data_IF_907637289502
#
_entry.id   IF_907637289502
#
_cell.length_a   1.000
_cell.length_b   1.000
_cell.length_c   1.000
_cell.angle_alpha   90.00
_cell.angle_beta   90.00
_cell.angle_gamma   90.00
#
_symmetry.space_group_name_H-M   'P 1'
#
loop_
_entity.id
_entity.type
_entity.pdbx_description
1 polymer ?
#
# COMPACT_ATOMS: atom_id res chain seq x y z
N UNK A 1 -9.94 -9.80 -27.83
CA UNK A 1 -9.33 -10.30 -27.79
C UNK A 1 -8.72 -10.74 -26.73
N UNK A 2 -8.79 -12.24 -25.74
CA UNK A 2 -8.94 -12.06 -24.58
C UNK A 2 -6.98 -12.48 -23.94
N UNK A 3 -6.98 -11.49 -22.89
CA UNK A 3 -5.33 -11.29 -22.65
C UNK A 3 -5.41 -12.84 -21.74
N UNK A 4 -4.65 -13.96 -22.57
CA UNK A 4 -4.27 -14.99 -22.12
C UNK A 4 -3.16 -14.52 -20.72
N UNK A 5 -3.71 -15.13 -19.45
CA UNK A 5 -3.46 -15.20 -18.57
C UNK A 5 -1.69 -15.91 -18.59
N UNK A 6 -0.54 -14.62 -19.12
CA UNK A 6 0.57 -15.23 -18.86
C UNK A 6 0.97 -14.81 -17.53
N UNK A 7 1.42 -16.31 -16.67
CA UNK A 7 2.09 -16.16 -15.58
C UNK A 7 3.79 -15.58 -15.65
N UNK A 8 4.09 -15.11 -14.87
CA UNK A 8 5.34 -13.89 -14.86
C UNK A 8 5.80 -14.30 -13.60
N UNK A 9 7.48 -14.62 -14.88
CA UNK A 9 8.55 -15.07 -13.79
C UNK A 9 8.83 -14.21 -12.93
N UNK A 10 9.33 -14.39 -11.49
CA UNK A 10 9.66 -13.41 -10.73
C UNK A 10 11.68 -13.98 -10.20
N UNK A 11 11.87 -12.71 -10.95
CA UNK A 11 13.87 -12.95 -10.64
C UNK A 11 14.52 -13.40 -9.25
N UNK A 12 13.78 -13.02 -7.93
CA UNK A 12 14.13 -13.29 -6.87
C UNK A 12 13.95 -14.68 -6.25
N UNK A 13 12.81 -15.03 -6.94
CA UNK A 13 12.32 -16.29 -6.36
C UNK A 13 12.51 -17.71 -7.51
N UNK A 14 12.22 -17.30 -8.45
CA UNK A 14 12.07 -18.06 -9.85
C UNK A 14 11.01 -18.88 -9.66
N UNK A 15 10.10 -17.86 -9.44
CA UNK A 15 8.60 -18.82 -9.15
C UNK A 15 7.80 -17.70 -10.21
N UNK A 16 6.95 -18.50 -10.95
CA UNK A 16 5.77 -17.76 -11.85
C UNK A 16 4.23 -17.78 -10.71
N UNK A 17 3.73 -16.60 -10.91
CA UNK A 17 2.88 -16.46 -10.18
C UNK A 17 1.89 -15.83 -11.47
N UNK A 18 0.53 -16.31 -10.79
CA UNK A 18 -0.64 -16.21 -11.76
C UNK A 18 -0.83 -14.73 -11.61
N UNK A 19 -1.74 -13.40 -12.39
CA UNK A 19 -2.54 -12.82 -12.50
C UNK A 19 -3.47 -13.07 -11.59
N UNK A 20 -4.04 -12.00 -10.79
CA UNK A 20 -5.49 -11.95 -10.07
C UNK A 20 -6.44 -11.86 -10.73
N UNK A 21 -7.63 -13.03 -10.84
CA UNK A 21 -9.18 -12.70 -11.23
C UNK A 21 -9.69 -11.55 -10.66
N UNK A 22 -10.43 -10.60 -11.40
CA UNK A 22 -11.40 -9.95 -10.58
C UNK A 22 -12.09 -10.52 -9.44
N UNK A 23 -12.83 -11.59 -10.14
CA UNK A 23 -13.47 -12.44 -9.14
C UNK A 23 -12.99 -12.30 -7.78
N UNK A 24 -11.93 -13.04 -7.77
CA UNK A 24 -11.35 -13.01 -6.37
C UNK A 24 -11.62 -12.18 -5.37
N UNK A 25 -12.25 -10.68 -6.00
CA UNK A 25 -12.43 -9.76 -4.70
C UNK A 25 -13.62 -9.07 -4.41
N UNK A 26 -14.77 -9.95 -5.76
CA UNK A 26 -16.72 -9.71 -5.66
C UNK A 26 -16.85 -8.95 -4.28
N UNK A 27 -16.28 -9.65 -3.14
CA UNK A 27 -16.65 -9.54 -1.50
C UNK A 27 -16.37 -7.68 -1.33
N UNK A 28 -15.65 -7.49 -1.94
CA UNK A 28 -14.92 -6.42 -1.91
C UNK A 28 -16.13 -5.37 -2.14
N UNK A 29 -17.27 -5.35 -2.91
CA UNK A 29 -17.85 -4.55 -3.36
C UNK A 29 -19.24 -4.46 -2.19
N UNK A 30 -18.96 -5.46 -1.54
CA UNK A 30 -20.03 -5.37 -0.27
C UNK A 30 -19.92 -4.21 0.75
N UNK A 31 -18.16 -3.60 0.42
CA UNK A 31 -18.06 -2.57 1.63
C UNK A 31 -18.76 -1.18 1.31
N UNK A 32 -18.64 -1.19 -0.37
CA UNK A 32 -19.39 0.07 -0.76
C UNK A 32 -21.32 0.48 -0.20
N UNK A 33 -21.58 -0.68 0.04
CA UNK A 33 -22.88 -0.69 0.62
C UNK A 33 -23.13 -0.47 2.30
N UNK A 34 -21.59 -0.70 3.09
CA UNK A 34 -21.37 -0.62 4.21
C UNK A 34 -22.18 0.65 4.56
N UNK A 35 -22.64 1.06 6.05
CA UNK A 35 -23.09 2.17 6.64
C UNK A 35 -22.04 2.76 7.08
N UNK A 36 -22.08 4.44 6.75
CA UNK A 36 -21.18 5.51 7.55
C UNK A 36 -19.75 5.22 6.45
N UNK A 37 -19.21 4.55 5.61
CA UNK A 37 -18.31 4.31 4.78
C UNK A 37 -18.03 5.58 3.97
N UNK A 38 -17.11 6.18 3.97
CA UNK A 38 -16.26 7.26 3.24
C UNK A 38 -16.37 6.91 1.83
N UNK A 39 -16.42 7.96 1.29
CA UNK A 39 -16.35 8.12 -0.65
C UNK A 39 -15.29 7.45 -1.13
N UNK A 40 -14.02 7.93 -0.44
CA UNK A 40 -12.75 7.22 -1.09
C UNK A 40 -12.82 5.82 -0.96
N UNK A 41 -12.84 5.52 0.22
CA UNK A 41 -12.88 3.48 0.76
C UNK A 41 -13.51 3.25 -0.05
N UNK A 42 -15.41 3.65 0.09
CA UNK A 42 -16.28 2.67 -1.17
C UNK A 42 -15.50 2.68 -2.86
N UNK A 43 -14.74 3.88 -3.23
CA UNK A 43 -14.21 4.00 -4.30
C UNK A 43 -12.80 3.36 -4.42
N UNK A 44 -12.10 2.36 -3.45
CA UNK A 44 -10.79 2.03 -3.57
C UNK A 44 -11.84 0.09 -3.59
N UNK A 45 -12.56 -0.08 -2.68
CA UNK A 45 -13.14 -1.49 -2.73
C UNK A 45 -14.18 -1.48 -3.86
N UNK A 46 -14.50 -0.33 -4.22
CA UNK A 46 -15.66 -0.66 -5.73
C UNK A 46 -14.12 -1.21 -6.77
N UNK A 47 -13.50 -0.11 -6.88
CA UNK A 47 -12.07 -0.83 -8.05
C UNK A 47 -11.41 -2.15 -7.45
N UNK A 48 -11.25 -2.19 -6.63
CA UNK A 48 -10.51 -3.56 -6.14
C UNK A 48 -11.72 -4.99 -6.92
N UNK A 49 -12.73 -4.32 -6.58
CA UNK A 49 -14.05 -5.18 -6.57
C UNK A 49 -13.96 -5.85 -8.44
N UNK A 50 -14.09 -4.55 -8.88
CA UNK A 50 -13.59 -4.81 -10.77
C UNK A 50 -12.67 -5.19 -11.50
N UNK A 51 -11.31 -4.85 -11.04
CA UNK A 51 -10.53 -4.84 -11.36
C UNK A 51 -9.26 -6.22 -11.02
N UNK A 52 -9.59 -6.17 -9.17
CA UNK A 52 -8.84 -7.28 -8.69
C UNK A 52 -7.05 -6.08 -8.60
N UNK A 53 -6.81 -4.63 -8.65
CA UNK A 53 -6.13 -3.92 -8.59
C UNK A 53 -5.79 -2.71 -8.24
N UNK A 54 -4.97 -2.68 -7.12
CA UNK A 54 -4.90 -1.00 -6.85
C UNK A 54 -4.51 -0.14 -7.81
N UNK A 55 -4.84 1.28 -7.56
CA UNK A 55 -4.05 2.58 -7.97
C UNK A 55 -2.43 2.48 -7.68
N UNK A 56 -0.87 2.03 -7.59
CA UNK A 56 -0.14 1.84 -6.39
C UNK A 56 -0.02 3.62 -6.15
N UNK A 57 0.11 4.34 -7.27
CA UNK A 57 0.67 5.90 -7.37
C UNK A 57 -0.01 6.60 -6.44
N UNK A 58 -1.36 6.34 -5.76
CA UNK A 58 -1.95 6.91 -4.68
C UNK A 58 -1.75 6.84 -3.18
N UNK A 59 -0.95 5.74 -3.22
CA UNK A 59 -0.73 5.37 -1.81
C UNK A 59 1.49 4.96 -1.89
N UNK A 60 1.67 5.38 -2.53
CA UNK A 60 2.85 4.87 -2.98
C UNK A 60 3.81 5.55 -2.20
N UNK A 61 3.61 6.92 -1.79
CA UNK A 61 4.79 7.96 -0.78
C UNK A 61 4.13 7.22 0.98
N UNK A 62 3.24 7.26 1.48
CA UNK A 62 2.86 6.21 2.42
C UNK A 62 3.67 4.97 2.83
N UNK A 63 3.10 3.97 1.93
CA UNK A 63 3.50 2.73 1.94
C UNK A 63 5.07 2.86 2.14
N UNK A 64 6.01 3.61 1.47
CA UNK A 64 7.02 3.65 1.01
C UNK A 64 7.62 4.22 2.70
N UNK A 65 6.60 5.32 3.24
CA UNK A 65 7.33 6.00 4.57
C UNK A 65 7.08 4.80 5.39
N UNK A 66 5.94 4.30 5.76
CA UNK A 66 6.01 2.81 6.49
C UNK A 66 6.70 1.75 6.65
N UNK A 67 7.64 1.66 5.54
CA UNK A 67 7.66 0.28 5.17
C UNK A 67 9.42 0.95 5.04
N UNK A 68 10.06 1.31 5.26
CA UNK A 68 11.33 2.43 5.33
C UNK A 68 11.78 2.26 3.92
N UNK A 69 11.23 2.39 3.03
CA UNK A 69 11.04 2.09 1.30
C UNK A 69 11.53 3.45 0.89
N UNK A 70 12.42 3.67 -0.82
CA UNK A 70 12.60 4.60 -0.91
C UNK A 70 12.25 4.01 -2.90
N UNK A 71 10.98 4.67 -3.19
CA UNK A 71 9.93 4.41 -4.58
C UNK A 71 10.63 2.77 -4.60
N UNK A 72 10.24 1.77 -3.69
CA UNK A 72 10.57 0.18 -3.87
C UNK A 72 8.68 0.11 -4.38
N UNK A 73 7.67 0.52 -3.99
CA UNK A 73 6.65 0.24 -4.61
C UNK A 73 6.86 -0.14 -6.27
N UNK A 74 7.93 0.86 -7.07
CA UNK A 74 7.83 1.18 -8.21
C UNK A 74 9.62 1.17 -8.11
N UNK A 75 10.18 -0.17 -8.00
CA UNK A 75 11.63 -0.27 -8.18
C UNK A 75 11.10 -1.52 -9.36
N UNK A 76 11.18 -0.60 -10.80
CA UNK A 76 12.16 -0.45 -11.51
C UNK A 76 11.92 0.71 -12.42
N UNK A 77 13.51 1.30 -12.40
CA UNK A 77 13.81 1.80 -13.64
C UNK A 77 13.24 1.03 -15.00
N UNK A 78 12.97 -0.15 -15.07
CA UNK A 78 12.57 -1.19 -15.61
C UNK A 78 11.01 -0.93 -16.34
N UNK A 79 10.57 -0.28 -16.10
CA UNK A 79 8.96 -0.15 -16.03
C UNK A 79 8.72 0.15 -17.56
N UNK A 80 9.62 0.09 -18.56
CA UNK A 80 9.37 0.33 -20.07
C UNK A 80 9.27 -0.83 -21.20
N UNK A 81 8.92 -2.36 -20.06
CA UNK A 81 8.80 -3.29 -20.65
C UNK A 81 7.47 -3.98 -19.87
N UNK A 82 6.37 -3.67 -20.64
CA UNK A 82 5.34 -4.17 -20.12
C UNK A 82 4.90 -5.73 -19.71
N UNK A 83 6.06 -6.31 -18.90
CA UNK A 83 6.20 -7.81 -18.36
C UNK A 83 6.25 -8.21 -17.16
N UNK A 84 5.89 -7.45 -16.04
CA UNK A 84 6.70 -7.66 -14.93
C UNK A 84 5.21 -7.18 -13.96
N UNK A 85 5.07 -8.36 -12.91
CA UNK A 85 4.27 -7.67 -11.61
C UNK A 85 4.63 -7.09 -11.11
N UNK A 86 4.58 -6.38 -10.43
CA UNK A 86 5.38 -5.12 -9.33
C UNK A 86 5.39 -5.99 -7.90
N UNK A 87 4.69 -6.71 -7.38
CA UNK A 87 4.66 -7.20 -6.47
C UNK A 87 4.74 -8.52 -6.01
N UNK A 88 5.20 -9.54 -5.19
CA UNK A 88 5.45 -10.79 -5.35
C UNK A 88 4.41 -10.90 -4.32
N UNK A 89 3.81 -12.37 -4.16
CA UNK A 89 3.23 -12.73 -2.49
C UNK A 89 3.94 -12.17 -1.32
N UNK A 90 4.99 -12.75 -1.23
CA UNK A 90 5.88 -12.34 -0.09
C UNK A 90 5.79 -10.83 0.00
N UNK A 91 6.03 -9.95 -1.38
CA UNK A 91 5.63 -8.36 -0.74
C UNK A 91 4.08 -7.98 -0.36
N UNK A 92 3.41 -8.72 -0.67
CA UNK A 92 2.03 -8.25 -0.82
C UNK A 92 1.87 -8.77 0.98
N UNK A 93 2.32 -9.29 1.40
CA UNK A 93 2.29 -9.77 2.66
C UNK A 93 3.36 -8.70 3.74
N UNK A 94 4.22 -8.14 3.25
CA UNK A 94 5.41 -7.34 4.05
C UNK A 94 4.35 -6.39 4.05
N UNK A 95 3.84 -6.06 3.00
CA UNK A 95 2.80 -5.01 2.84
C UNK A 95 1.80 -4.67 3.72
N UNK A 96 0.54 -5.67 3.87
CA UNK A 96 0.14 -6.12 4.48
C UNK A 96 0.01 -5.86 6.19
N UNK A 97 1.39 -6.06 6.36
CA UNK A 97 2.07 -6.62 8.06
C UNK A 97 1.91 -4.96 8.20
N UNK A 98 2.34 -4.07 7.54
CA UNK A 98 3.03 -3.07 8.06
C UNK A 98 2.42 -1.97 8.02
N UNK A 99 1.32 -1.85 6.92
CA UNK A 99 -0.30 -0.89 6.82
C UNK A 99 -1.24 -1.17 7.80
N UNK A 100 -1.12 -2.95 8.20
CA UNK A 100 -2.35 -3.62 9.27
C UNK A 100 -1.47 -2.44 10.79
N UNK A 101 -0.19 -2.76 10.97
CA UNK A 101 0.01 -2.20 12.37
C UNK A 101 -0.19 -0.51 12.43
N UNK A 102 0.22 -0.29 11.23
CA UNK A 102 0.24 1.14 11.15
C UNK A 102 -1.16 1.90 11.38
N UNK A 103 -2.59 0.92 10.79
CA UNK A 103 -3.53 1.47 11.11
C UNK A 103 -3.75 1.33 12.55
N UNK A 104 -3.75 -0.17 12.96
CA UNK A 104 -3.65 -0.56 14.52
C UNK A 104 -2.98 1.10 15.25
N UNK A 105 -2.48 1.23 15.11
CA UNK A 105 -1.49 2.36 15.99
C UNK A 105 -2.19 3.68 15.75
N UNK A 106 -2.20 3.82 14.64
CA UNK A 106 -3.28 5.16 14.38
C UNK A 106 -4.88 5.60 15.17
N UNK A 107 -5.88 4.04 14.80
CA UNK A 107 -7.09 4.50 15.30
C UNK A 107 -7.33 4.84 16.58
N UNK A 108 -6.53 4.94 17.54
CA UNK A 108 -6.19 6.25 18.88
C UNK A 108 -5.98 7.57 18.61
N UNK A 109 -5.74 7.74 17.93
CA UNK A 109 -4.97 9.21 17.03
C UNK A 109 -6.43 9.91 16.13
N UNK A 110 -7.17 8.81 15.41
CA UNK A 110 -8.36 9.34 15.02
C UNK A 110 -8.38 8.67 13.58
N UNK A 111 -9.25 9.06 13.44
CA UNK A 111 -9.58 8.03 11.76
C UNK A 111 -9.48 8.46 10.40
N UNK A 112 -8.70 10.01 10.79
CA UNK A 112 -8.34 10.78 9.35
C UNK A 112 -6.44 10.28 9.17
N UNK A 113 -5.94 10.28 8.06
CA UNK A 113 -4.86 9.80 8.22
C UNK A 113 -4.25 11.34 7.11
N UNK A 114 -3.50 12.14 8.10
CA UNK A 114 -2.61 13.33 7.10
C UNK A 114 -1.54 13.40 7.71
N UNK A 115 -0.44 13.99 6.94
CA UNK A 115 0.94 14.00 7.43
C UNK A 115 0.89 14.15 8.78
N UNK A 116 0.94 14.99 9.18
CA UNK A 116 1.33 15.00 10.97
C UNK A 116 0.25 13.90 11.45
N UNK A 117 -0.63 13.26 11.54
CA UNK A 117 -0.81 11.95 12.42
C UNK A 117 0.40 10.66 11.93
N UNK A 118 0.59 10.41 10.74
CA UNK A 118 1.58 9.73 10.34
C UNK A 118 2.80 10.19 11.07
N UNK A 119 3.40 11.32 10.60
CA UNK A 119 4.83 11.47 11.96
C UNK A 119 4.51 11.34 13.19
N UNK A 120 3.75 11.63 13.99
CA UNK A 120 2.90 11.15 15.56
C UNK A 120 2.95 10.17 15.71
N UNK A 121 2.22 9.14 14.78
CA UNK A 121 2.24 7.18 15.01
C UNK A 121 3.50 7.22 14.62
N UNK A 122 4.21 7.09 13.80
CA UNK A 122 5.91 7.08 13.01
C UNK A 122 6.89 7.10 14.45
N UNK A 123 6.52 8.30 14.33
CA UNK A 123 7.66 8.93 16.18
C UNK A 123 7.17 8.27 17.15
N UNK A 124 6.25 7.59 17.58
CA UNK A 124 5.71 6.45 18.55
C UNK A 124 6.47 5.60 18.84
N UNK A 125 6.24 4.85 17.11
CA UNK A 125 6.82 3.15 16.97
C UNK A 125 8.05 3.17 17.13
N UNK A 126 8.95 4.18 16.27
CA UNK A 126 10.57 4.10 16.46
C UNK A 126 10.78 4.72 17.29
N UNK A 127 10.12 5.20 18.47
CA UNK A 127 10.56 6.03 19.43
C UNK A 127 11.57 5.42 20.80
N UNK A 128 10.48 4.05 21.20
CA UNK A 128 11.03 2.88 21.78
C UNK A 128 12.07 1.62 20.98
N UNK A 129 13.14 1.83 21.79
CA UNK A 129 14.28 1.26 21.23
C UNK A 129 15.78 1.15 21.02
N UNK A 130 16.69 0.17 21.05
CA UNK A 130 17.96 0.96 20.98
C UNK A 130 18.38 2.02 20.06
N UNK A 131 17.78 1.91 18.72
CA UNK A 131 18.06 2.69 17.85
C UNK A 131 16.85 4.06 17.60
N UNK A 132 16.38 4.25 18.59
CA UNK A 132 15.53 4.99 18.36
C UNK A 132 16.20 5.92 18.20
N UNK A 133 16.85 6.92 18.24
CA UNK A 133 18.00 7.78 18.12
C UNK A 133 17.91 8.61 16.47
N UNK A 134 18.62 7.24 15.88
CA UNK A 134 19.01 6.43 14.60
C UNK A 134 18.00 6.93 13.81
N UNK A 135 17.13 6.04 14.29
CA UNK A 135 15.73 5.29 13.50
C UNK A 135 14.56 7.11 13.01
N UNK A 136 14.34 7.71 14.62
CA UNK A 136 13.99 9.14 14.43
C UNK A 136 14.86 10.18 13.22
N UNK A 137 16.00 10.02 13.43
CA UNK A 137 16.93 11.35 12.32
C UNK A 137 16.40 10.65 11.02
N UNK A 138 16.50 9.45 10.54
CA UNK A 138 16.22 9.09 9.24
C UNK A 138 14.54 9.66 8.76
N UNK A 139 13.44 9.05 9.82
CA UNK A 139 12.32 9.53 9.78
C UNK A 139 12.00 11.09 9.91
N UNK A 140 12.72 11.97 10.61
CA UNK A 140 12.55 13.30 10.16
C UNK A 140 13.60 13.58 8.74
N UNK A 141 14.35 12.76 8.01
CA UNK A 141 15.19 13.34 7.37
C UNK A 141 13.94 12.84 5.87
N UNK A 142 13.38 11.66 6.13
CA UNK A 142 11.91 11.82 5.05
C UNK A 142 11.01 12.61 5.08
N UNK A 143 10.56 12.90 6.10
CA UNK A 143 9.20 13.51 6.32
C UNK A 143 9.77 15.05 5.60
N UNK A 144 11.23 15.67 5.87
CA UNK A 144 11.49 16.83 5.15
C UNK A 144 11.72 16.43 3.49
N UNK A 145 11.80 15.79 3.28
CA UNK A 145 11.72 15.06 1.72
C UNK A 145 10.72 14.88 1.25
N UNK A 146 9.57 14.93 1.65
CA UNK A 146 8.07 14.78 1.58
C UNK A 146 7.23 16.25 1.25
N UNK A 147 8.57 16.78 1.59
CA UNK A 147 7.47 18.70 2.02
C UNK A 147 7.96 19.25 0.49
N UNK A 148 6.93 20.12 -0.43
CA UNK A 148 7.46 20.87 -1.39
C UNK A 148 8.34 22.19 -0.81
N UNK A 149 8.91 22.41 -1.93
CA UNK A 149 9.62 23.70 -1.73
C UNK A 149 9.30 24.44 -1.54
N UNK A 150 8.24 24.96 -1.13
CA UNK A 150 7.48 26.22 0.08
C UNK A 150 7.68 25.08 1.69
N UNK A 151 7.98 24.41 2.06
CA UNK A 151 8.22 23.30 3.18
C UNK A 151 6.67 22.61 3.66
N UNK A 152 5.80 22.71 2.55
CA UNK A 152 4.16 22.45 3.03
C UNK A 152 4.25 21.22 2.31
N UNK A 153 3.47 20.09 3.39
CA UNK A 153 3.38 18.50 3.94
C UNK A 153 2.84 18.32 2.90
N UNK A 154 2.41 17.10 1.84
CA UNK A 154 1.89 16.57 1.23
C UNK A 154 0.31 16.62 1.19
N UNK A 155 -0.47 16.68 0.58
CA UNK A 155 -1.74 17.04 0.83
C UNK A 155 -2.52 15.22 1.06
N UNK A 156 -2.43 14.86 2.01
CA UNK A 156 -2.80 13.51 1.97
C UNK A 156 -4.39 13.66 2.28
N UNK A 157 -4.98 12.89 2.13
CA UNK A 157 -6.66 12.84 2.89
C UNK A 157 -7.01 11.12 2.68
N UNK A 158 -6.36 10.40 3.60
CA UNK A 158 -6.73 8.96 3.53
C UNK A 158 -7.59 8.88 4.87
N UNK A 159 -8.20 7.69 4.96
CA UNK A 159 -8.96 7.26 6.35
C UNK A 159 -8.18 6.06 6.71
N UNK A 160 -8.36 5.52 8.33
CA UNK A 160 -7.79 3.80 8.04
C UNK A 160 -8.82 3.22 7.94
N UNK A 161 -9.99 3.67 7.69
CA UNK A 161 -10.92 2.41 6.91
C UNK A 161 -10.32 1.87 5.54
N UNK A 162 -9.94 3.12 5.01
CA UNK A 162 -9.32 2.75 3.29
C UNK A 162 -8.00 2.14 3.31
N UNK A 163 -7.63 2.69 4.14
CA UNK A 163 -5.75 1.73 4.52
C UNK A 163 -5.99 0.44 4.75
N UNK A 164 -7.14 -0.05 5.63
CA UNK A 164 -7.78 -1.31 6.23
C UNK A 164 -7.99 -1.80 5.01
N UNK A 165 -8.74 -1.42 4.16
CA UNK A 165 -9.48 -2.11 2.56
C UNK A 165 -7.74 -1.99 1.46
N UNK A 166 -6.89 -1.29 2.08
CA UNK A 166 -5.42 -1.94 1.16
C UNK A 166 -5.03 -2.47 2.27
N UNK A 167 -4.62 -2.91 2.98
CA UNK A 167 -4.07 -4.06 3.61
C UNK A 167 -4.55 -5.15 3.58
N UNK A 168 -6.60 -5.54 3.18
CA UNK A 168 -6.80 -6.51 3.08
C UNK A 168 -6.76 -7.06 1.88
N UNK A 169 -7.01 -6.11 0.57
CA UNK A 169 -6.53 -6.42 -0.62
C UNK A 169 -4.45 -7.21 -0.89
N UNK A 170 -3.85 -6.84 -0.11
CA UNK A 170 -2.92 -7.36 -0.22
C UNK A 170 -2.64 -8.27 0.72
N UNK A 171 -3.13 -8.62 1.38
CA UNK A 171 -3.36 -10.02 2.60
C UNK A 171 -3.67 -11.07 1.77
N UNK A 172 -4.85 -10.82 1.53
CA UNK A 172 -5.94 -11.54 0.21
C UNK A 172 -4.67 -12.03 -0.96
N UNK A 173 -3.95 -11.15 -1.49
CA UNK A 173 -2.76 -11.69 -2.55
C UNK A 173 -1.78 -12.31 -2.13
N UNK A 174 -1.41 -12.04 -0.86
CA UNK A 174 -0.62 -13.11 -0.17
C UNK A 174 -0.93 -14.28 0.02
N UNK A 175 -1.98 -14.22 0.72
CA UNK A 175 -2.16 -15.87 1.30
C UNK A 175 -2.92 -16.50 0.25
N UNK A 176 -3.59 -15.99 -1.19
CA UNK A 176 -3.53 -17.14 -1.93
C UNK A 176 -2.55 -17.34 -2.93
N UNK A 177 -1.55 -16.62 -2.96
CA UNK A 177 -0.26 -16.64 -3.84
C UNK A 177 -0.39 -15.80 -5.45
N UNK A 178 -1.38 -14.76 -4.73
CA UNK A 178 -1.48 -13.79 -6.49
C UNK A 178 -0.48 -13.13 -6.32
N UNK A 179 0.28 -12.46 -7.53
CA UNK A 179 1.11 -11.44 -7.76
C UNK A 179 0.55 -10.18 -8.30
N UNK A 180 0.89 -8.65 -7.75
CA UNK A 180 -0.07 -7.69 -8.29
C UNK A 180 0.45 -6.92 -9.20
N UNK A 181 -0.04 -6.63 -10.12
CA UNK A 181 0.56 -5.81 -11.66
C UNK A 181 0.16 -4.53 -11.81
N UNK A 182 0.90 -3.83 -12.38
CA UNK A 182 0.84 -1.97 -12.77
C UNK A 182 -0.47 -2.38 -13.72
N UNK A 183 -1.46 -1.45 -13.32
CA UNK A 183 -2.22 -1.08 -13.85
C UNK A 183 -1.71 0.18 -14.78
N UNK A 184 -2.30 -0.75 -16.90
CA UNK A 184 -2.27 0.22 -17.97
C UNK A 184 -2.48 1.52 -18.33
#
# INVERSE_FOLDING_TARGET
>A
MGLDNVAVHWPRTGRFYDPVAPAEFVDFGEIVDMPRISAPTAALAELIAKTGTVRATAYTELVDLILGLENVLYATENSAEDEDPVIDPDGCSWIADGVEKFVARHRPVGEAVTFESVSEVLRSLLGDGRLAEQQLRWLDSRLDRLRDENGDPPQWTFTCAELSVLAAFYRRCADRGFAVYADA
#
